data_IF_880327251179
#
_entry.id   IF_880327251179
#
_cell.length_a   1.000
_cell.length_b   1.000
_cell.length_c   1.000
_cell.angle_alpha   90.00
_cell.angle_beta   90.00
_cell.angle_gamma   90.00
#
_symmetry.space_group_name_H-M   'P 1'
#
loop_
_entity.id
_entity.type
_entity.pdbx_description
1 polymer ?
#
# COMPACT_ATOMS: atom_id res chain seq x y z
N UNK A 1 8.60 15.55 0.98
CA UNK A 1 9.40 16.52 2.12
C UNK A 1 10.28 17.24 1.50
N UNK A 2 11.19 16.48 1.24
CA UNK A 2 12.65 16.86 1.57
C UNK A 2 12.44 17.61 -0.03
N UNK A 3 11.75 17.64 -1.12
CA UNK A 3 11.92 18.60 -2.01
C UNK A 3 11.70 19.93 -1.91
N UNK A 4 10.93 20.39 -0.98
CA UNK A 4 10.26 21.44 0.17
C UNK A 4 8.81 22.17 -1.01
N UNK A 5 8.29 20.91 -1.59
CA UNK A 5 6.67 21.06 -1.77
C UNK A 5 5.57 21.03 -0.84
N UNK A 6 4.66 21.71 -0.90
CA UNK A 6 3.66 21.49 0.24
C UNK A 6 3.59 19.50 0.16
N UNK A 7 3.46 18.89 1.64
CA UNK A 7 3.19 17.56 1.49
C UNK A 7 2.33 17.00 2.38
N UNK A 8 0.83 16.60 2.13
CA UNK A 8 -0.18 15.98 3.05
C UNK A 8 0.18 15.01 3.37
N UNK A 9 0.02 14.01 4.65
CA UNK A 9 0.17 13.62 4.98
C UNK A 9 -1.39 12.52 5.68
N UNK A 10 -1.66 11.48 5.74
CA UNK A 10 -3.01 11.17 5.97
C UNK A 10 -2.58 9.76 6.80
N UNK A 11 -3.57 9.70 8.23
CA UNK A 11 -3.56 8.59 8.62
C UNK A 11 -5.29 8.17 8.21
N UNK A 12 -5.33 7.32 8.32
CA UNK A 12 -6.71 7.21 7.87
C UNK A 12 -7.31 5.61 8.04
N UNK A 13 -8.02 5.40 9.29
CA UNK A 13 -7.93 3.99 10.54
C UNK A 13 -9.33 3.66 9.84
N UNK A 14 -9.45 2.54 9.59
CA UNK A 14 -10.67 1.56 9.06
C UNK A 14 -10.24 0.31 9.97
N UNK A 15 -11.56 0.14 10.91
CA UNK A 15 -10.82 -1.31 11.76
C UNK A 15 -9.74 -1.38 12.06
N UNK A 16 -8.67 -0.28 12.73
CA UNK A 16 -7.06 -0.53 12.27
C UNK A 16 -6.61 -0.53 14.52
N UNK A 17 -5.71 -1.69 14.42
CA UNK A 17 -5.80 -2.14 15.49
C UNK A 17 -4.80 -0.81 16.06
N UNK A 18 -4.74 -0.52 16.90
CA UNK A 18 -4.03 0.66 17.54
C UNK A 18 -2.56 1.25 17.79
N UNK A 19 -1.42 -0.59 17.77
CA UNK A 19 -0.19 -0.14 17.76
C UNK A 19 -0.18 -0.03 16.04
N UNK A 20 -0.56 -0.23 14.62
CA UNK A 20 0.06 0.33 13.67
C UNK A 20 -0.64 1.54 14.06
N UNK A 21 -1.89 2.10 13.95
CA UNK A 21 -2.18 3.17 14.13
C UNK A 21 -1.04 4.82 14.71
N UNK A 22 -1.07 4.06 16.27
CA UNK A 22 -0.09 4.82 16.51
C UNK A 22 1.53 4.60 16.01
N UNK A 23 2.19 3.88 15.17
CA UNK A 23 2.81 4.56 14.41
C UNK A 23 2.97 5.13 13.21
N UNK A 24 1.62 5.03 12.68
CA UNK A 24 1.24 6.16 11.29
C UNK A 24 1.33 7.35 12.39
N UNK A 25 0.51 7.68 13.82
CA UNK A 25 1.16 9.11 14.06
C UNK A 25 2.07 9.08 14.93
N UNK A 26 3.09 8.25 15.33
CA UNK A 26 4.56 8.52 15.30
C UNK A 26 5.19 9.56 14.07
N UNK A 27 4.91 8.75 12.88
CA UNK A 27 5.41 9.32 11.63
C UNK A 27 4.76 10.65 11.13
N UNK A 28 4.00 10.96 11.88
CA UNK A 28 3.46 11.97 10.80
C UNK A 28 4.05 13.30 11.90
N UNK A 29 4.14 12.75 13.18
CA UNK A 29 4.86 14.00 14.32
C UNK A 29 6.21 14.02 13.68
N UNK A 30 7.07 13.03 13.67
CA UNK A 30 8.41 13.02 12.62
C UNK A 30 8.82 13.95 11.86
N UNK A 31 7.52 13.79 10.66
CA UNK A 31 7.95 14.48 9.60
C UNK A 31 7.29 15.71 9.82
N UNK A 32 6.53 15.89 10.71
CA UNK A 32 6.04 17.62 10.67
C UNK A 32 7.24 17.84 11.01
N UNK A 33 8.29 17.45 12.30
CA UNK A 33 9.35 17.87 13.56
C UNK A 33 10.59 18.42 12.51
N UNK A 34 10.27 17.67 11.13
CA UNK A 34 11.58 17.49 10.51
C UNK A 34 11.53 18.76 8.93
N UNK A 35 10.04 18.39 9.12
CA UNK A 35 9.88 19.41 7.55
C UNK A 35 9.02 20.59 7.65
N UNK A 36 9.11 21.84 7.54
CA UNK A 36 8.19 22.64 8.00
C UNK A 36 7.25 22.70 6.52
N UNK A 37 7.41 22.51 5.54
CA UNK A 37 6.25 21.69 4.31
C UNK A 37 5.54 20.54 4.68
N UNK A 38 5.38 20.21 5.75
CA UNK A 38 4.06 18.86 5.85
C UNK A 38 3.23 19.15 6.84
N UNK A 39 2.18 19.00 6.17
CA UNK A 39 0.58 18.99 7.35
C UNK A 39 0.57 17.33 7.20
N UNK A 40 0.37 16.86 8.69
CA UNK A 40 -0.51 15.46 8.88
C UNK A 40 -1.64 15.78 9.26
N UNK A 41 -2.62 15.00 8.98
CA UNK A 41 -4.29 15.15 9.53
C UNK A 41 -4.78 12.94 9.67
N UNK A 42 -5.14 13.08 10.40
CA UNK A 42 -6.11 12.05 11.01
C UNK A 42 -7.66 11.99 10.26
N UNK A 43 -7.90 11.51 9.78
CA UNK A 43 -9.19 11.12 9.14
C UNK A 43 -10.13 9.83 9.28
N UNK A 44 -10.79 9.77 10.87
CA UNK A 44 -11.45 8.76 10.90
C UNK A 44 -12.57 8.38 9.83
N UNK A 45 -12.52 7.27 8.95
CA UNK A 45 -13.56 6.66 8.71
C UNK A 45 -14.22 4.99 8.66
N UNK A 46 -13.64 5.14 10.26
CA UNK A 46 -14.81 3.55 10.72
C UNK A 46 -16.19 3.67 10.26
N UNK A 47 -17.17 4.91 10.56
CA UNK A 47 -18.25 5.12 10.85
C UNK A 47 -18.63 5.24 9.36
N UNK A 48 -17.34 5.77 8.21
CA UNK A 48 -18.21 5.80 6.69
C UNK A 48 -18.01 4.44 6.31
N UNK A 49 -16.96 2.92 6.38
CA UNK A 49 -17.01 1.98 6.14
C UNK A 49 -18.47 1.35 6.61
N UNK A 50 -18.31 1.45 7.52
CA UNK A 50 -19.36 0.23 8.71
C UNK A 50 -20.77 0.86 7.94
N UNK A 51 -21.25 1.97 7.48
CA UNK A 51 -22.23 2.40 5.96
C UNK A 51 -22.43 2.02 5.10
N UNK A 52 -21.16 1.96 4.63
CA UNK A 52 -20.79 0.83 3.52
C UNK A 52 -21.25 -0.45 3.48
N UNK A 53 -20.54 -0.94 4.43
CA UNK A 53 -20.93 -2.66 4.86
C UNK A 53 -22.22 -2.75 5.62
N UNK A 54 -23.03 -2.14 5.90
CA UNK A 54 -24.22 -1.89 6.32
C UNK A 54 -25.28 -1.94 4.61
N UNK A 55 -24.88 -1.02 4.33
CA UNK A 55 -25.49 -1.24 2.40
C UNK A 55 -25.11 -2.34 1.66
N UNK A 56 -24.28 -3.03 1.79
CA UNK A 56 -23.74 -4.21 0.75
C UNK A 56 -23.84 -5.80 1.52
N UNK A 57 -24.54 -5.80 2.46
CA UNK A 57 -24.61 -7.02 3.55
C UNK A 57 -24.77 -7.77 2.71
N UNK A 58 -25.68 -7.75 1.44
CA UNK A 58 -26.09 -9.01 1.03
C UNK A 58 -24.95 -9.33 -0.37
N UNK A 59 -23.93 -8.41 -0.39
CA UNK A 59 -22.72 -8.44 -1.44
C UNK A 59 -21.88 -8.79 -0.38
N UNK A 60 -21.73 -8.65 0.50
CA UNK A 60 -20.26 -8.96 1.46
C UNK A 60 -19.65 -10.60 1.74
N UNK A 61 -18.24 -10.13 1.47
CA UNK A 61 -17.64 -10.95 1.60
C UNK A 61 -15.97 -10.58 2.31
N UNK A 62 -15.08 -10.98 2.92
CA UNK A 62 -14.13 -10.64 4.01
C UNK A 62 -12.60 -9.85 3.28
N UNK A 63 -12.90 -11.08 1.69
CA UNK A 63 -11.64 -10.23 0.66
C UNK A 63 -12.00 -8.80 0.03
N UNK A 64 -13.51 -9.30 -0.64
CA UNK A 64 -14.00 -8.01 -0.67
C UNK A 64 -14.26 -6.54 -0.18
N UNK A 65 -14.09 -6.72 0.93
CA UNK A 65 -14.68 -6.12 2.09
C UNK A 65 -12.75 -5.16 2.46
N UNK A 66 -11.90 -5.91 2.74
CA UNK A 66 -10.40 -5.81 2.88
C UNK A 66 -10.39 -4.46 1.70
N UNK A 67 -10.30 -4.80 0.86
CA UNK A 67 -9.79 -4.03 -0.83
C UNK A 67 -10.99 -2.87 -0.82
N UNK A 68 -12.13 -3.60 -0.50
CA UNK A 68 -13.07 -1.70 -0.23
C UNK A 68 -12.10 -0.90 0.91
N UNK A 69 -12.23 -1.48 1.90
CA UNK A 69 -11.29 -0.63 3.16
C UNK A 69 -9.50 0.25 2.23
N UNK A 70 -9.59 -0.13 1.27
CA UNK A 70 -8.21 -0.09 0.41
C UNK A 70 -8.45 1.30 -0.36
N UNK A 71 -9.93 0.43 -1.34
CA UNK A 71 -10.35 1.64 -2.06
C UNK A 71 -10.75 3.52 -1.44
N UNK A 72 -11.37 3.07 -0.50
CA UNK A 72 -12.32 3.90 0.40
C UNK A 72 -10.81 5.12 0.74
N UNK A 73 -9.85 4.63 1.27
CA UNK A 73 -8.50 5.52 1.28
C UNK A 73 -8.16 6.00 0.09
N UNK A 74 -8.22 5.10 -0.71
CA UNK A 74 -7.74 5.74 -2.13
C UNK A 74 -8.69 7.11 -2.42
N UNK A 75 -9.81 6.98 -2.43
CA UNK A 75 -10.53 7.75 -3.01
C UNK A 75 -10.72 9.07 -2.11
N UNK A 76 -10.34 8.72 -0.21
CA UNK A 76 -10.13 10.04 0.05
C UNK A 76 -8.96 10.55 0.46
N UNK A 77 -7.96 9.98 -0.21
CA UNK A 77 -6.64 11.06 -0.95
C UNK A 77 -6.50 11.71 -2.01
N UNK A 78 -7.48 11.00 -3.28
CA UNK A 78 -8.16 11.33 -4.34
C UNK A 78 -8.99 13.22 -3.66
N UNK A 79 -9.60 13.19 -3.42
CA UNK A 79 -10.63 14.07 -2.55
C UNK A 79 -9.67 15.54 -1.87
N UNK A 80 -8.58 15.01 -1.24
CA UNK A 80 -7.76 15.55 -0.26
C UNK A 80 -6.67 16.26 -1.59
N UNK A 81 -6.09 15.16 -2.16
CA UNK A 81 -5.35 15.90 -3.25
C UNK A 81 -6.09 16.92 -4.24
N UNK A 82 -7.41 16.69 -4.80
CA UNK A 82 -7.89 17.48 -5.58
C UNK A 82 -8.73 18.82 -4.88
N UNK A 83 -8.79 18.75 -3.58
CA UNK A 83 -9.34 20.32 -2.68
C UNK A 83 -7.09 21.09 -2.49
N UNK A 84 -6.12 20.41 -3.08
CA UNK A 84 -5.16 21.09 -2.67
C UNK A 84 -4.35 21.19 -3.88
N UNK A 85 -4.91 21.44 -5.11
CA UNK A 85 -4.30 21.03 -6.36
C UNK A 85 -2.81 20.42 -6.50
N UNK A 86 -3.14 19.24 -5.65
CA UNK A 86 -2.02 17.66 -5.63
C UNK A 86 -2.15 17.08 -6.18
N UNK A 87 -1.22 16.41 -6.01
CA UNK A 87 -1.27 14.50 -6.85
C UNK A 87 -0.88 13.24 -5.76
N UNK A 88 -1.41 11.70 -6.19
CA UNK A 88 -1.36 11.02 -4.92
C UNK A 88 -0.06 10.49 -5.20
N UNK A 89 0.82 10.24 -4.32
CA UNK A 89 2.30 9.64 -4.15
C UNK A 89 1.78 7.98 -3.74
N UNK A 90 2.17 7.27 -4.58
CA UNK A 90 2.39 5.74 -3.83
C UNK A 90 3.83 5.18 -3.41
N UNK A 91 2.99 4.28 -2.84
CA UNK A 91 4.14 3.47 -1.65
C UNK A 91 4.57 1.95 -2.19
N UNK A 92 3.86 1.52 -2.94
CA UNK A 92 4.12 0.16 -4.09
C UNK A 92 5.52 0.41 -3.66
N UNK A 93 6.33 -0.82 -3.86
CA UNK A 93 7.65 -1.25 -4.43
C UNK A 93 7.50 -2.05 -5.42
N UNK A 94 8.83 -2.52 -5.93
CA UNK A 94 8.98 -3.87 -6.96
C UNK A 94 8.37 -4.81 -7.08
N UNK A 95 8.53 -5.19 -5.52
CA UNK A 95 8.35 -6.82 -5.58
C UNK A 95 6.77 -6.86 -5.32
N UNK A 96 5.87 -6.15 -4.20
CA UNK A 96 4.48 -5.65 -4.22
C UNK A 96 3.72 -5.70 -5.44
N UNK A 97 4.22 -4.33 -6.07
CA UNK A 97 3.27 -4.08 -7.16
C UNK A 97 3.62 -5.14 -8.95
N UNK A 98 5.12 -5.34 -8.73
CA UNK A 98 5.24 -5.72 -10.46
C UNK A 98 5.81 -6.75 -10.32
N UNK A 99 6.12 -7.00 -8.94
CA UNK A 99 6.69 -8.74 -8.59
C UNK A 99 5.28 -9.85 -8.53
N UNK A 100 5.10 -9.12 -7.53
CA UNK A 100 3.80 -10.59 -7.23
C UNK A 100 2.46 -10.07 -7.90
N UNK A 101 2.02 -9.15 -7.32
CA UNK A 101 0.63 -7.99 -7.63
C UNK A 101 0.36 -8.24 -6.50
N UNK A 102 1.03 -7.58 -4.96
CA UNK A 102 -0.04 -8.05 -3.62
C UNK A 102 -0.38 -6.26 -3.39
N UNK A 103 -1.48 -6.08 -3.85
CA UNK A 103 -2.35 -4.70 -3.59
C UNK A 103 -3.33 -4.66 -4.43
N UNK A 104 -4.18 -3.70 -3.75
CA UNK A 104 -5.80 -3.62 -4.32
C UNK A 104 -5.70 -2.76 -5.46
N UNK A 105 -6.07 -3.49 -6.45
CA UNK A 105 -6.02 -2.63 -7.83
C UNK A 105 -7.11 -1.65 -7.31
N UNK A 106 -6.99 -0.34 -8.06
CA UNK A 106 -7.56 0.81 -7.77
C UNK A 106 -8.20 1.36 -6.18
N UNK A 107 -7.10 0.74 -5.36
CA UNK A 107 -6.92 1.13 -4.07
C UNK A 107 -5.79 1.69 -3.93
N UNK A 108 -4.90 0.79 -3.10
CA UNK A 108 -3.66 1.18 -3.16
C UNK A 108 -2.41 1.71 -4.29
N UNK A 109 -3.10 0.79 -5.44
CA UNK A 109 -2.61 0.79 -6.68
C UNK A 109 -3.22 2.08 -7.48
N UNK A 110 -3.79 2.71 -6.83
CA UNK A 110 -4.57 4.30 -7.11
C UNK A 110 -3.45 5.15 -7.25
N UNK A 111 -2.58 5.48 -8.03
CA UNK A 111 -1.85 6.57 -7.48
C UNK A 111 -1.57 7.55 -8.57
N UNK A 112 -0.97 8.43 -8.27
CA UNK A 112 -0.54 9.28 -9.70
C UNK A 112 1.06 8.89 -10.11
N UNK A 113 2.10 8.68 -9.37
CA UNK A 113 3.31 8.97 -9.16
C UNK A 113 3.76 7.76 -7.82
N UNK A 114 4.97 6.85 -8.98
CA UNK A 114 5.36 5.58 -7.58
C UNK A 114 7.34 6.00 -7.64
N UNK A 115 7.29 6.51 -6.70
CA UNK A 115 8.96 7.10 -6.75
C UNK A 115 9.81 6.04 -6.22
N UNK A 116 9.14 4.99 -5.49
CA UNK A 116 9.51 3.73 -4.81
C UNK A 116 9.56 2.32 -5.88
N UNK A 117 9.10 2.08 -7.10
CA UNK A 117 7.76 1.09 -7.39
C UNK A 117 9.58 0.15 -8.12
N UNK A 118 10.68 1.61 -8.48
CA UNK A 118 11.63 0.36 -9.07
C UNK A 118 12.45 -0.70 -7.91
N UNK A 119 12.64 -0.02 -6.58
CA UNK A 119 13.14 -0.69 -5.38
C UNK A 119 12.70 -1.82 -4.56
N UNK A 120 13.70 -2.77 -4.95
CA UNK A 120 13.01 -3.96 -3.73
C UNK A 120 12.84 -3.57 -2.20
N UNK A 121 11.87 -4.33 -1.75
CA UNK A 121 11.48 -4.19 -0.15
C UNK A 121 13.05 -3.88 0.90
N UNK A 122 13.88 -4.55 0.31
CA UNK A 122 14.83 -4.31 1.09
C UNK A 122 15.77 -3.26 1.24
N UNK A 123 15.71 -2.95 -0.30
CA UNK A 123 16.17 -1.25 -0.39
C UNK A 123 15.34 -0.80 -0.09
N UNK A 124 13.94 -0.13 0.44
CA UNK A 124 13.28 0.47 0.60
C UNK A 124 13.95 0.48 2.49
N UNK A 125 14.23 -0.90 2.75
CA UNK A 125 14.63 -0.54 4.01
C UNK A 125 15.44 0.21 4.38
N UNK A 126 16.55 -0.05 3.75
CA UNK A 126 18.00 0.37 3.78
C UNK A 126 17.93 2.11 3.24
N UNK A 127 16.98 2.88 2.57
CA UNK A 127 16.62 4.07 2.36
C UNK A 127 16.07 4.34 3.77
N UNK A 128 15.27 3.83 4.07
CA UNK A 128 14.01 4.09 5.52
C UNK A 128 15.60 4.66 6.57
N UNK A 129 16.15 3.79 6.67
CA UNK A 129 17.25 3.70 7.82
C UNK A 129 17.93 4.99 7.35
N UNK A 130 18.96 5.18 6.42
CA UNK A 130 19.41 6.54 5.51
C UNK A 130 19.06 7.47 5.59
N UNK A 131 17.51 7.28 5.77
CA UNK A 131 16.31 8.78 5.63
C UNK A 131 16.36 8.94 7.33
N UNK A 132 16.69 8.32 8.10
CA UNK A 132 16.77 8.21 9.90
C UNK A 132 14.86 8.34 9.77
N UNK A 133 14.57 7.32 9.24
CA UNK A 133 13.02 7.08 9.71
C UNK A 133 12.86 6.25 10.96
N UNK A 134 11.83 6.51 12.16
CA UNK A 134 12.02 5.76 12.92
C UNK A 134 11.90 4.61 13.03
N UNK A 135 13.05 3.85 14.17
CA UNK A 135 13.25 2.14 14.10
C UNK A 135 12.28 1.52 14.10
N UNK A 136 11.14 1.95 14.93
CA UNK A 136 10.01 1.06 15.42
C UNK A 136 9.34 0.66 14.26
N UNK A 137 9.25 1.73 13.16
CA UNK A 137 8.81 2.04 11.62
C UNK A 137 9.18 0.87 10.25
N UNK A 138 10.82 0.76 10.38
CA UNK A 138 11.58 -0.19 10.10
C UNK A 138 11.32 -1.26 10.35
N UNK A 139 11.24 -1.83 11.56
CA UNK A 139 11.26 -3.14 12.44
C UNK A 139 9.81 -3.89 12.14
N UNK A 140 8.94 -2.70 12.20
CA UNK A 140 7.75 -3.18 12.11
C UNK A 140 7.53 -4.40 10.80
N UNK A 141 6.87 -5.45 11.09
CA UNK A 141 6.91 -6.53 10.29
C UNK A 141 5.44 -6.12 9.18
N UNK A 142 5.83 -6.40 7.72
CA UNK A 142 4.93 -6.00 7.02
C UNK A 142 3.61 -6.38 7.04
N UNK A 143 2.74 -5.45 7.02
CA UNK A 143 0.89 -6.01 6.89
C UNK A 143 0.48 -4.84 6.37
N UNK A 144 -0.87 -5.48 4.54
CA UNK A 144 -1.52 -4.37 4.40
C UNK A 144 -2.55 -3.98 5.29
N UNK A 145 -2.81 -4.65 6.91
CA UNK A 145 -3.50 -4.04 7.67
C UNK A 145 -5.21 -3.91 7.35
N UNK A 146 -5.31 -5.05 6.48
CA UNK A 146 -6.56 -4.93 5.91
C UNK A 146 -7.95 -6.07 6.90
N UNK A 147 -6.74 -6.85 7.40
CA UNK A 147 -6.97 -8.27 8.06
C UNK A 147 -7.77 -7.98 9.72
N UNK A 148 -8.70 -8.51 10.62
CA UNK A 148 -8.61 -8.15 11.89
C UNK A 148 -8.21 -9.43 13.11
N UNK A 149 -7.61 -10.46 12.16
CA UNK A 149 -6.33 -11.30 12.45
C UNK A 149 -4.79 -10.52 12.82
N UNK A 150 -4.48 -9.98 11.88
CA UNK A 150 -3.41 -9.16 11.80
C UNK A 150 -2.43 -9.79 11.22
N UNK A 151 -2.42 -10.94 10.23
CA UNK A 151 -1.72 -11.76 9.65
C UNK A 151 -0.75 -10.21 8.87
N UNK A 152 0.82 -10.99 8.73
CA UNK A 152 1.59 -10.61 8.12
C UNK A 152 1.88 -10.53 6.39
N UNK A 153 2.22 -9.54 5.62
CA UNK A 153 2.59 -10.24 3.96
C UNK A 153 3.01 -11.17 3.79
N UNK A 154 4.29 -11.58 4.46
CA UNK A 154 4.56 -12.87 4.41
C UNK A 154 4.44 -13.84 4.73
N UNK A 155 3.08 -13.90 5.79
CA UNK A 155 2.14 -15.19 6.05
C UNK A 155 1.61 -15.29 5.12
N UNK A 156 0.73 -13.98 4.52
CA UNK A 156 0.02 -13.65 3.45
C UNK A 156 0.38 -14.64 2.32
N UNK A 157 1.88 -14.17 1.75
CA UNK A 157 2.43 -14.82 0.29
C UNK A 157 2.97 -15.98 0.52
N UNK A 158 3.42 -16.42 2.00
CA UNK A 158 3.40 -17.51 2.49
C UNK A 158 5.11 -18.00 1.35
N UNK A 159 6.02 -17.08 1.40
CA UNK A 159 7.60 -16.40 1.15
C UNK A 159 7.67 -15.11 1.79
N UNK A 160 9.14 -15.12 2.01
CA UNK A 160 9.76 -13.88 2.50
C UNK A 160 10.08 -12.59 1.59
N UNK A 161 10.32 -11.68 2.01
CA UNK A 161 10.86 -10.60 0.67
C UNK A 161 11.93 -11.08 0.13
N UNK A 162 12.87 -11.83 0.65
CA UNK A 162 13.93 -11.84 -0.06
C UNK A 162 14.12 -13.14 -0.74
N UNK A 163 13.22 -14.11 -0.13
CA UNK A 163 12.83 -15.25 -1.33
C UNK A 163 11.99 -14.63 -2.87
N UNK A 164 11.15 -13.80 -1.86
CA UNK A 164 10.39 -12.91 -3.37
C UNK A 164 11.48 -12.25 -4.46
N UNK A 165 12.17 -11.47 -3.84
CA UNK A 165 13.53 -10.69 -4.68
C UNK A 165 14.31 -11.79 -5.11
N UNK A 166 14.74 -12.45 -4.66
CA UNK A 166 15.51 -13.65 -5.38
C UNK A 166 14.53 -14.72 -6.49
N UNK A 167 13.54 -15.13 -6.09
CA UNK A 167 12.90 -15.50 -6.98
C UNK A 167 12.53 -14.47 -8.16
N UNK A 168 12.39 -13.49 -8.08
CA UNK A 168 12.01 -12.51 -9.32
C UNK A 168 13.38 -11.87 -10.45
N UNK A 169 14.12 -12.61 -9.90
CA UNK A 169 15.71 -11.86 -10.31
C UNK A 169 16.36 -13.53 -10.94
N UNK A 170 16.13 -14.98 -10.21
CA UNK A 170 16.82 -15.85 -10.42
C UNK A 170 15.90 -16.90 -11.02
N UNK A 171 15.54 -16.90 -12.29
CA UNK A 171 14.84 -18.25 -13.15
C UNK A 171 15.31 -19.41 -12.75
N UNK A 172 15.98 -19.69 -11.91
CA UNK A 172 16.73 -21.22 -11.51
C UNK A 172 16.67 -20.70 -9.99
N UNK A 173 16.01 -19.99 -8.97
CA UNK A 173 15.33 -20.15 -7.73
C UNK A 173 14.63 -21.23 -7.66
N UNK A 174 14.64 -22.16 -6.37
CA UNK A 174 13.73 -22.69 -5.63
C UNK A 174 12.36 -22.43 -5.58
N UNK A 175 12.12 -21.25 -5.27
CA UNK A 175 10.94 -20.33 -4.97
C UNK A 175 10.36 -20.13 -6.14
N UNK A 176 10.73 -20.14 -7.58
CA UNK A 176 10.73 -19.54 -8.87
C UNK A 176 8.61 -19.99 -9.11
N UNK A 177 8.91 -21.41 -8.82
CA UNK A 177 7.52 -21.77 -9.56
C UNK A 177 6.37 -21.03 -8.57
N UNK A 178 6.64 -21.06 -6.99
CA UNK A 178 5.26 -20.33 -6.16
C UNK A 178 5.37 -19.13 -6.27
N UNK A 179 6.57 -18.05 -6.76
CA UNK A 179 6.67 -16.52 -7.10
C UNK A 179 5.90 -16.37 -8.78
N UNK A 180 5.60 -17.27 -9.15
CA UNK A 180 5.28 -17.17 -10.27
C UNK A 180 3.86 -17.47 -10.10
N UNK A 181 3.32 -18.76 -9.59
CA UNK A 181 1.24 -18.69 -9.33
C UNK A 181 0.90 -17.88 -8.44
N UNK A 182 1.76 -16.86 -7.78
CA UNK A 182 1.15 -16.12 -7.18
C UNK A 182 0.88 -14.81 -8.07
N UNK A 183 2.14 -14.42 -8.95
CA UNK A 183 1.88 -13.53 -10.12
C UNK A 183 0.77 -13.71 -11.06
N UNK A 184 0.64 -15.10 -11.46
CA UNK A 184 -0.15 -15.38 -12.53
C UNK A 184 -1.58 -14.80 -12.15
N UNK A 185 -2.27 -15.03 -10.84
CA UNK A 185 -3.04 -15.05 -10.47
C UNK A 185 -3.57 -13.51 -10.42
N UNK A 186 -2.38 -12.64 -10.06
CA UNK A 186 -2.28 -11.37 -9.64
C UNK A 186 -2.07 -10.47 -11.28
N UNK A 187 -1.79 -10.94 -12.62
CA UNK A 187 -1.49 -10.20 -13.92
C UNK A 187 -2.10 -9.28 -13.84
N UNK A 188 -3.88 -9.36 -13.93
CA UNK A 188 -4.79 -8.46 -14.35
C UNK A 188 -4.70 -6.99 -13.62
N UNK A 189 -3.88 -7.07 -12.54
CA UNK A 189 -3.70 -5.50 -12.28
C UNK A 189 -2.62 -4.83 -12.15
N UNK A 190 -1.66 -5.77 -13.41
CA UNK A 190 0.04 -5.22 -13.03
C UNK A 190 -0.22 -4.75 -14.96
N UNK A 191 -0.69 -5.36 -15.63
CA UNK A 191 -1.12 -5.05 -17.00
C UNK A 191 -2.50 -4.01 -17.87
N UNK A 192 -2.09 -3.42 -18.43
CA UNK A 192 -3.18 -2.60 -19.15
C UNK A 192 -4.37 -3.11 -18.93
N UNK A 193 -5.58 -2.56 -18.97
CA UNK A 193 -6.97 -2.92 -18.81
C UNK A 193 -6.76 -3.29 -20.42
N UNK A 194 -7.70 -4.53 -20.90
CA UNK A 194 -7.65 -4.99 -21.94
C UNK A 194 -8.88 -3.80 -22.92
N UNK A 195 -8.57 -3.59 -24.06
CA UNK A 195 -9.15 -3.01 -24.90
C UNK A 195 -9.85 -4.10 -26.27
N UNK A 196 -11.00 -4.09 -26.13
CA UNK A 196 -11.61 -4.81 -27.39
C UNK A 196 -11.30 -3.57 -29.04
N UNK A 197 -10.52 -4.09 -29.85
CA UNK A 197 -10.12 -3.48 -30.65
C UNK A 197 -11.29 -4.05 -32.00
N UNK A 198 -11.97 -2.53 -32.73
CA UNK A 198 -12.91 -3.05 -33.67
C UNK A 198 -11.96 -3.19 -35.13
N UNK A 199 -11.93 -4.29 -35.72
CA UNK A 199 -11.58 -4.07 -37.01
C UNK A 199 -11.82 -3.15 -37.81
N UNK A 200 -10.41 -2.97 -38.39
CA UNK A 200 -11.00 -2.21 -39.75
C UNK A 200 -11.49 -2.37 -40.40
#
# INVERSE_FOLDING_TARGET
AMTGLKTIVLSMPIKQKSAQHDLSLAHQEWLKKNFSNVEGHTLELDSLFKSFEGTLNNFGNEHGMANSRARLRMTTLYQVAAANSGIVVGTGNKVEDFGVGFYTKYGDGGVDISPIADCNKTEVWELGKELGILKEIIEAPPTDGLWDDGRTDEGQLGLSYKELEEAMENENSINREKYNSIRRTNLHKMEPIPVCKIPN
#
